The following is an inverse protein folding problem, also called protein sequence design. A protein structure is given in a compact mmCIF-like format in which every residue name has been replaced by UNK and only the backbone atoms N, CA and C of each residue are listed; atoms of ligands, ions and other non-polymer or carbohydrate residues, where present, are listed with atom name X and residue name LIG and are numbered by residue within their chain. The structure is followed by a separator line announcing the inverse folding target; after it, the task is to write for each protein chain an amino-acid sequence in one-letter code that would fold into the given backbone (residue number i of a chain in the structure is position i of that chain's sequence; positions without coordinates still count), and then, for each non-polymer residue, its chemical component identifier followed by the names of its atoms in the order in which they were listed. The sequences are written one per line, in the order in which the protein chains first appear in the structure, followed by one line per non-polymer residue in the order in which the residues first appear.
data_IF_754618219714
#
_entry.id   IF_754618219714
#
_cell.length_a   1.000
_cell.length_b   1.000
_cell.length_c   1.000
_cell.angle_alpha   90.00
_cell.angle_beta   90.00
_cell.angle_gamma   90.00
#
_symmetry.space_group_name_H-M   'P 1'
#
loop_
_entity.id
_entity.type
_entity.pdbx_description
1 polymer ?
#
# COMPACT_ATOMS: atom_id res chain seq x y z
N UNK A 1 21.33 -17.15 29.67
CA UNK A 1 20.27 -16.08 29.50
C UNK A 1 20.22 -15.41 28.31
N UNK A 2 19.91 -15.70 27.03
CA UNK A 2 19.81 -14.77 25.81
C UNK A 2 18.39 -14.25 25.72
N UNK A 3 18.89 -12.77 26.54
CA UNK A 3 17.54 -11.87 26.46
C UNK A 3 17.28 -11.69 25.02
N UNK A 4 16.25 -12.00 24.39
CA UNK A 4 15.51 -11.81 22.78
C UNK A 4 15.81 -9.91 22.58
N UNK A 5 16.72 -9.70 22.23
CA UNK A 5 17.03 -8.63 22.25
C UNK A 5 16.07 -8.57 20.65
N UNK A 6 14.59 -8.59 20.77
CA UNK A 6 13.77 -8.24 19.36
C UNK A 6 14.25 -7.03 19.03
N UNK A 7 14.41 -6.22 18.06
CA UNK A 7 14.25 -4.82 17.52
C UNK A 7 12.62 -4.42 17.83
N UNK A 8 12.11 -3.29 18.39
CA UNK A 8 10.95 -2.94 18.56
C UNK A 8 10.56 -2.43 17.28
N UNK A 9 8.43 -2.93 17.14
CA UNK A 9 8.15 -2.34 15.80
C UNK A 9 8.31 -0.80 15.83
N UNK A 10 8.86 -0.19 16.70
CA UNK A 10 9.12 1.59 16.65
C UNK A 10 10.18 1.82 16.05
N UNK A 11 11.27 0.73 16.46
CA UNK A 11 12.58 1.19 15.42
C UNK A 11 12.63 0.52 13.81
N UNK A 12 11.90 0.05 13.96
CA UNK A 12 11.38 -0.97 12.95
C UNK A 12 10.66 0.16 11.80
N UNK A 13 9.83 0.47 12.10
CA UNK A 13 9.27 1.81 11.52
C UNK A 13 9.86 2.89 10.97
N UNK A 14 10.83 3.37 11.78
CA UNK A 14 11.50 4.41 11.76
C UNK A 14 12.53 4.39 10.55
N UNK A 15 13.10 2.73 10.71
CA UNK A 15 13.89 2.47 9.53
C UNK A 15 13.54 2.36 7.96
N UNK A 16 12.04 2.01 8.06
CA UNK A 16 11.49 1.96 6.90
C UNK A 16 11.14 3.50 6.21
N UNK A 17 10.65 3.97 7.22
CA UNK A 17 10.74 5.78 7.07
C UNK A 17 11.67 6.50 6.63
N UNK A 18 12.90 5.81 7.44
CA UNK A 18 13.76 6.79 6.75
C UNK A 18 14.74 6.16 5.10
N UNK A 19 14.68 4.69 5.21
CA UNK A 19 14.62 4.49 3.91
C UNK A 19 13.73 5.09 2.73
N UNK A 20 12.64 4.99 2.93
CA UNK A 20 11.55 6.23 1.94
C UNK A 20 11.70 7.32 1.83
N UNK A 21 12.11 7.89 2.92
CA UNK A 21 12.48 9.43 2.71
C UNK A 21 13.81 10.06 2.18
N UNK A 22 14.71 8.92 1.64
CA UNK A 22 16.04 8.86 0.99
C UNK A 22 15.48 9.68 -0.44
N UNK A 23 16.25 10.49 -1.31
CA UNK A 23 16.29 11.06 -2.51
C UNK A 23 16.11 10.44 -3.26
N UNK A 24 17.06 8.66 -2.75
CA UNK A 24 16.74 8.01 -3.73
C UNK A 24 16.38 6.63 -2.97
N UNK A 25 14.75 5.88 -3.43
CA UNK A 25 14.54 4.43 -2.76
C UNK A 25 15.14 3.47 -3.23
N UNK A 26 16.17 3.05 -2.00
CA UNK A 26 16.36 1.80 -2.40
C UNK A 26 15.39 0.47 -1.79
N UNK A 27 15.06 0.17 -2.78
CA UNK A 27 13.89 -1.05 -2.80
C UNK A 27 14.60 -2.38 -2.14
N UNK A 28 15.84 -2.59 -2.41
CA UNK A 28 16.97 -3.76 -2.12
C UNK A 28 17.37 -3.66 -0.51
N UNK A 29 17.68 -2.53 -0.20
CA UNK A 29 17.13 -2.51 1.13
C UNK A 29 16.26 -2.74 1.75
N UNK A 30 15.16 -1.45 1.60
CA UNK A 30 13.77 -1.84 2.02
C UNK A 30 13.20 -3.58 1.95
N UNK A 31 13.18 -3.97 0.68
CA UNK A 31 12.75 -6.05 1.11
C UNK A 31 14.16 -6.51 1.78
N UNK A 32 15.17 -6.02 1.97
CA UNK A 32 16.27 -6.79 3.09
C UNK A 32 15.63 -6.35 4.54
N UNK A 33 15.28 -5.48 4.95
CA UNK A 33 14.58 -4.68 5.59
C UNK A 33 13.11 -5.43 6.76
N UNK A 34 12.74 -5.55 5.50
CA UNK A 34 11.48 -6.87 5.58
C UNK A 34 11.14 -7.43 5.83
N UNK A 35 12.44 -8.25 4.77
CA UNK A 35 12.89 -10.42 5.25
C UNK A 35 13.19 -10.42 6.39
N UNK A 36 14.30 -9.12 7.21
CA UNK A 36 14.80 -9.36 8.21
C UNK A 36 13.79 -9.22 9.35
N UNK A 37 12.86 -8.74 9.25
CA UNK A 37 11.35 -8.58 10.38
C UNK A 37 10.50 -9.29 9.84
N UNK A 38 10.12 -10.19 8.83
CA UNK A 38 9.42 -11.43 8.95
C UNK A 38 9.98 -12.48 9.36
N UNK A 39 11.22 -12.11 9.27
CA UNK A 39 12.22 -13.47 10.09
C UNK A 39 12.09 -13.84 11.67
N UNK A 40 12.00 -11.65 11.80
CA UNK A 40 12.12 -12.00 13.62
C UNK A 40 10.72 -12.28 14.33
N UNK A 41 9.35 -12.71 12.94
CA UNK A 41 7.86 -12.57 13.46
C UNK A 41 7.16 -11.33 14.45
N UNK A 42 8.38 -10.24 13.89
CA UNK A 42 7.63 -8.64 13.95
C UNK A 42 6.43 -8.65 13.02
N UNK A 43 5.15 -9.23 13.39
CA UNK A 43 3.78 -8.56 12.95
C UNK A 43 4.05 -7.01 12.30
N UNK A 44 4.04 -6.50 10.84
CA UNK A 44 4.60 -5.46 10.13
C UNK A 44 2.91 -5.31 10.74
N UNK A 45 2.32 -4.22 11.82
CA UNK A 45 1.06 -3.80 12.43
C UNK A 45 0.55 -2.86 10.41
N UNK A 46 -0.58 -2.88 10.83
CA UNK A 46 -1.37 -1.69 9.59
C UNK A 46 -0.99 -0.65 10.22
N UNK A 47 -0.11 -0.07 11.61
CA UNK A 47 -0.05 1.03 11.99
C UNK A 47 1.41 1.47 11.13
N UNK A 48 2.49 0.39 11.20
CA UNK A 48 3.70 0.74 10.60
C UNK A 48 3.63 0.54 9.51
N UNK A 49 2.93 0.25 7.98
CA UNK A 49 2.42 0.52 6.66
C UNK A 49 1.60 2.26 6.63
N UNK A 50 0.87 2.47 7.45
CA UNK A 50 0.34 3.59 7.45
C UNK A 50 1.62 4.86 7.89
N UNK A 51 2.29 4.20 8.39
CA UNK A 51 3.54 5.14 9.21
C UNK A 51 4.54 5.95 7.63
N UNK A 52 4.53 4.38 7.32
CA UNK A 52 5.59 4.50 5.84
C UNK A 52 4.85 5.64 4.38
N UNK A 53 3.01 4.46 4.78
CA UNK A 53 2.61 5.79 3.05
C UNK A 53 2.40 7.05 3.30
N UNK A 54 2.07 7.65 4.95
CA UNK A 54 2.55 8.69 4.98
C UNK A 54 3.63 9.26 4.51
N UNK A 55 4.80 8.93 4.93
CA UNK A 55 5.80 9.30 4.45
C UNK A 55 6.00 9.22 2.69
N UNK A 56 5.42 8.87 2.15
CA UNK A 56 5.60 8.79 0.53
C UNK A 56 4.58 9.97 0.17
N UNK A 57 3.83 10.30 0.65
CA UNK A 57 2.53 11.24 0.95
C UNK A 57 3.18 12.78 1.01
N UNK A 58 4.78 12.46 1.87
CA UNK A 58 4.97 13.94 2.03
C UNK A 58 6.15 14.33 1.54
N UNK A 59 6.60 13.70 0.85
CA UNK A 59 7.55 13.98 -0.35
C UNK A 59 7.16 13.88 -1.96
N UNK A 60 5.97 13.87 -1.85
CA UNK A 60 4.78 13.89 -3.17
C UNK A 60 5.81 12.61 -4.78
N UNK A 61 6.45 11.62 -3.90
CA UNK A 61 6.81 10.84 -4.42
C UNK A 61 6.23 9.28 -4.44
N UNK A 62 5.23 9.43 -5.36
CA UNK A 62 4.07 8.12 -5.14
C UNK A 62 4.11 7.23 -6.32
N UNK A 63 4.99 7.02 -7.31
CA UNK A 63 5.44 6.07 -8.21
C UNK A 63 6.03 5.12 -7.29
N UNK A 64 6.82 5.40 -5.96
CA UNK A 64 8.00 4.53 -5.39
C UNK A 64 7.35 3.73 -4.49
N UNK A 65 5.81 4.55 -3.63
CA UNK A 65 4.73 3.88 -2.89
C UNK A 65 4.34 2.14 -3.34
N UNK A 66 3.74 2.08 -5.02
CA UNK A 66 3.34 0.84 -5.46
C UNK A 66 4.64 0.08 -5.45
N UNK A 67 6.11 0.26 -5.61
CA UNK A 67 6.81 -0.59 -5.46
C UNK A 67 7.05 -1.07 -4.59
N UNK A 68 7.49 -0.08 -3.31
CA UNK A 68 7.03 -0.46 -1.88
C UNK A 68 6.18 -1.44 -1.74
N UNK A 69 4.56 -0.75 -1.76
CA UNK A 69 3.70 -2.50 -1.74
C UNK A 69 3.59 -3.35 -2.10
N UNK A 70 4.49 -3.43 -3.51
CA UNK A 70 4.64 -5.06 -3.93
C UNK A 70 5.72 -5.58 -3.36
N UNK A 71 6.81 -5.04 -2.61
CA UNK A 71 7.82 -5.69 -2.01
C UNK A 71 7.42 -5.98 -0.67
N UNK A 72 6.62 -5.26 0.29
CA UNK A 72 5.50 -6.13 0.90
C UNK A 72 4.71 -7.52 1.09
N UNK A 73 3.94 -6.89 -0.28
CA UNK A 73 2.69 -8.61 -0.33
C UNK A 73 3.89 -9.26 -0.95
N UNK A 74 4.79 -9.13 -1.81
CA UNK A 74 5.65 -10.44 -2.12
C UNK A 74 6.50 -11.32 -1.42
N UNK A 75 6.73 -10.71 -0.30
CA UNK A 75 7.51 -11.23 1.41
C UNK A 75 6.00 -11.67 2.08
N UNK A 76 4.59 -11.82 1.21
CA UNK A 76 3.71 -12.75 1.90
C UNK A 76 2.68 -12.14 3.43
N UNK A 77 2.71 -10.60 2.85
CA UNK A 77 2.18 -9.85 3.78
C UNK A 77 0.43 -9.52 3.83
N UNK A 78 -0.41 -10.12 4.55
CA UNK A 78 -1.35 -9.97 4.60
C UNK A 78 -2.21 -9.01 5.25
N UNK A 79 -2.39 -7.68 4.66
CA UNK A 79 -3.12 -6.43 4.84
C UNK A 79 -4.52 -6.79 5.33
N UNK A 80 -4.94 -5.65 6.13
CA UNK A 80 -6.49 -5.86 6.48
C UNK A 80 -7.14 -5.07 5.31
N UNK A 81 -8.39 -5.17 5.34
CA UNK A 81 -9.48 -4.70 4.40
C UNK A 81 -9.44 -2.88 4.41
N UNK A 82 -9.34 -2.51 6.23
CA UNK A 82 -9.88 -1.03 6.31
C UNK A 82 -7.90 -0.62 5.91
N UNK A 83 -6.69 -1.41 5.83
CA UNK A 83 -5.48 -0.76 5.43
C UNK A 83 -5.29 -0.93 3.77
N UNK A 84 -6.46 -1.74 2.99
CA UNK A 84 -6.53 -1.62 1.51
C UNK A 84 -7.22 -0.67 1.11
N UNK A 85 -8.46 -0.32 1.79
CA UNK A 85 -8.84 1.06 1.74
C UNK A 85 -8.19 2.30 1.97
N UNK A 86 -7.20 2.18 2.72
CA UNK A 86 -6.04 3.34 2.84
C UNK A 86 -5.10 3.66 1.69
N UNK A 87 -4.82 2.09 1.47
CA UNK A 87 -3.33 2.21 0.16
C UNK A 87 -4.82 2.45 -1.10
N UNK A 88 -5.36 2.27 -1.24
CA UNK A 88 -6.61 2.26 -2.49
C UNK A 88 -6.61 3.95 -2.77
N UNK A 89 -7.15 4.40 -1.75
CA UNK A 89 -7.37 6.17 -1.25
C UNK A 89 -6.26 7.09 -1.60
N UNK A 90 -5.16 6.82 -1.20
CA UNK A 90 -4.03 7.28 -1.53
C UNK A 90 -3.15 6.97 -2.57
N UNK A 91 -3.21 5.99 -3.31
CA UNK A 91 -3.06 5.79 -5.02
C UNK A 91 -3.91 6.61 -6.05
N UNK A 92 -5.10 6.41 -5.61
CA UNK A 92 -5.48 7.05 -6.54
C UNK A 92 -5.90 8.74 -6.03
N UNK A 93 -5.38 9.34 -5.16
CA UNK A 93 -5.43 10.34 -4.86
C UNK A 93 -4.05 11.27 -5.37
N UNK A 94 -2.89 10.71 -5.40
CA UNK A 94 -1.81 10.63 -6.14
C UNK A 94 -1.91 11.09 -7.62
N UNK A 95 -2.74 11.21 -8.43
CA UNK A 95 -2.85 11.19 -9.55
C UNK A 95 -2.34 9.92 -10.32
N UNK A 96 -1.90 8.72 -9.97
CA UNK A 96 -1.13 7.79 -10.63
C UNK A 96 -2.14 7.14 -10.91
N UNK A 97 -2.91 6.83 -11.94
CA UNK A 97 -3.62 5.89 -13.17
C UNK A 97 -3.24 4.83 -13.03
N UNK A 98 -2.08 4.63 -13.66
CA UNK A 98 -1.61 2.99 -13.95
C UNK A 98 -1.01 2.51 -12.81
N UNK A 99 -0.52 2.89 -11.42
CA UNK A 99 -0.27 2.75 -10.05
C UNK A 99 -1.39 2.36 -9.83
N UNK A 100 -2.60 2.66 -9.54
CA UNK A 100 -3.74 2.15 -9.11
C UNK A 100 -4.33 1.48 -9.75
N UNK A 101 -4.45 1.17 -11.13
CA UNK A 101 -5.21 -0.26 -11.90
C UNK A 101 -4.30 -1.16 -11.60
N UNK A 102 -2.66 -0.91 -11.30
CA UNK A 102 -1.95 -2.03 -11.39
C UNK A 102 -2.34 -2.92 -9.69
N UNK A 103 -2.59 -2.36 -8.90
CA UNK A 103 -2.55 -2.16 -7.56
C UNK A 103 -3.99 -2.92 -7.22
N UNK A 104 -4.90 -2.76 -8.43
CA UNK A 104 -6.59 -3.27 -8.61
C UNK A 104 -6.58 -4.71 -9.33
N UNK A 105 -5.65 -4.81 -10.51
CA UNK A 105 -5.23 -6.10 -11.02
C UNK A 105 -4.75 -6.86 -10.33
N UNK A 106 -3.78 -6.28 -9.37
CA UNK A 106 -2.89 -7.54 -8.28
C UNK A 106 -4.29 -7.74 -7.14
N UNK A 107 -4.60 -7.20 -6.30
CA UNK A 107 -5.67 -7.24 -5.74
C UNK A 107 -6.49 -8.74 -5.82
N UNK A 108 -6.95 -8.25 -7.10
CA UNK A 108 -7.90 -9.49 -8.21
C UNK A 108 -6.95 -10.49 -8.35
N UNK A 109 -5.95 -10.74 -8.58
CA UNK A 109 -5.38 -11.65 -9.64
C UNK A 109 -5.05 -12.45 -7.71
N UNK A 110 -4.62 -12.18 -6.69
CA UNK A 110 -4.14 -12.26 -5.38
C UNK A 110 -5.57 -13.23 -4.95
N UNK A 111 -6.64 -13.10 -5.23
CA UNK A 111 -8.06 -13.76 -5.24
C UNK A 111 -8.65 -12.51 -3.69
N UNK A 112 -7.58 -11.51 -3.14
CA UNK A 112 -8.28 -10.83 -2.37
C UNK A 112 -9.12 -9.59 -2.97
N UNK A 113 -10.27 -9.54 -3.84
CA UNK A 113 -11.08 -8.34 -4.12
C UNK A 113 -11.33 -7.05 -3.39
N UNK A 114 -10.94 -6.28 -3.49
CA UNK A 114 -11.13 -5.17 -3.14
C UNK A 114 -13.11 -4.86 -2.01
N UNK A 115 -13.42 -4.94 -1.51
CA UNK A 115 -14.40 -4.11 -1.21
C UNK A 115 -15.10 -3.21 -1.70
N UNK A 116 -16.04 -2.64 -1.20
CA UNK A 116 -16.77 -1.78 -1.03
C UNK A 116 -16.14 -0.39 -0.61
N UNK A 117 -15.88 -0.46 0.36
CA UNK A 117 -15.01 0.59 0.86
C UNK A 117 -13.74 1.07 0.06
N UNK A 118 -13.33 -0.21 -0.59
CA UNK A 118 -11.59 0.01 -0.61
C UNK A 118 -12.02 1.13 -2.26
N UNK A 119 -13.22 0.25 -2.99
CA UNK A 119 -13.97 0.81 -4.10
C UNK A 119 -14.59 2.24 -3.87
N UNK A 120 -14.86 3.17 -3.20
CA UNK A 120 -15.56 3.99 -2.70
C UNK A 120 -14.15 4.61 -2.67
N UNK A 121 -13.35 4.81 -2.00
CA UNK A 121 -11.92 4.96 -1.27
C UNK A 121 -11.17 5.43 -2.87
N UNK A 122 -11.34 4.41 -3.59
CA UNK A 122 -10.32 5.00 -5.38
C UNK A 122 -10.93 6.05 -6.01
N UNK A 123 -12.47 5.97 -5.98
CA UNK A 123 -13.25 6.72 -6.82
C UNK A 123 -13.05 7.86 -6.00
N UNK A 124 -13.09 8.46 -4.92
CA UNK A 124 -12.88 9.48 -4.23
C UNK A 124 -11.61 10.12 -4.36
N UNK A 125 -10.26 9.32 -4.43
CA UNK A 125 -8.74 9.81 -4.77
C UNK A 125 -9.24 10.12 -6.14
N UNK A 126 -9.47 9.69 -7.61
CA UNK A 126 -9.26 10.25 -8.48
C UNK A 126 -10.35 11.11 -8.83
N UNK A 127 -11.50 11.45 -7.82
CA UNK A 127 -12.10 12.89 -7.67
C UNK A 127 -11.51 14.12 -7.55
N UNK A 128 -10.30 13.48 -6.24
CA UNK A 128 -8.88 14.68 -5.64
C UNK A 128 -8.14 14.92 -6.56
N UNK A 129 -7.97 13.95 -7.61
CA UNK A 129 -6.99 13.95 -8.40
C UNK A 129 -7.11 14.67 -9.67
N UNK A 130 -8.47 15.58 -9.80
CA UNK A 130 -9.25 15.84 -10.82
C UNK A 130 -8.98 14.87 -12.11
N UNK A 131 -9.13 13.23 -12.17
CA UNK A 131 -9.39 12.54 -12.83
C UNK A 131 -10.10 11.82 -12.92
N UNK A 132 -11.77 12.56 -13.56
CA UNK A 132 -13.27 12.41 -13.57
C UNK A 132 -13.32 10.87 -14.19
N UNK A 133 -12.19 11.29 -15.72
CA UNK A 133 -12.74 9.89 -16.32
C UNK A 133 -12.28 8.89 -15.50
N UNK A 134 -11.26 8.70 -15.30
CA UNK A 134 -10.74 7.50 -14.23
C UNK A 134 -11.87 7.12 -12.82
N UNK A 135 -12.69 8.04 -11.99
CA UNK A 135 -13.43 7.90 -11.41
C UNK A 135 -14.71 7.46 -12.26
N UNK A 136 -15.00 7.53 -13.47
CA UNK A 136 -16.11 7.11 -13.69
C UNK A 136 -15.82 5.50 -14.15
N UNK A 137 -14.69 5.28 -14.71
CA UNK A 137 -14.25 4.11 -15.03
C UNK A 137 -13.90 2.85 -13.62
N UNK A 138 -13.69 3.68 -12.70
CA UNK A 138 -13.52 2.55 -11.24
C UNK A 138 -15.41 2.84 -11.16
N UNK A 139 -16.31 3.43 -11.16
CA UNK A 139 -17.29 3.65 -11.18
C UNK A 139 -18.05 2.48 -11.87
N UNK A 140 -17.92 2.10 -13.22
CA UNK A 140 -18.45 0.79 -14.46
C UNK A 140 -17.90 -0.21 -13.70
N UNK A 141 -16.73 -0.39 -13.32
CA UNK A 141 -15.61 -1.91 -12.80
C UNK A 141 -16.55 -2.15 -11.87
N UNK A 142 -16.78 -1.25 -10.77
CA UNK A 142 -17.51 -1.99 -9.80
C UNK A 142 -18.92 -2.45 -10.23
N UNK A 143 -19.96 -1.67 -10.78
CA UNK A 143 -21.06 -1.52 -11.26
C UNK A 143 -21.43 -2.94 -11.87
N UNK A 144 -20.32 -3.38 -12.55
CA UNK A 144 -20.23 -4.23 -12.95
C UNK A 144 -20.41 -6.10 -12.64
N UNK A 145 -19.47 -5.54 -11.54
CA UNK A 145 -19.70 -7.01 -10.63
C UNK A 145 -20.77 -6.93 -10.01
N UNK A 146 -21.50 -5.64 -9.44
CA UNK A 146 -22.62 -5.55 -8.82
C UNK A 146 -23.91 -6.83 -9.14
N UNK A 147 -23.85 -6.43 -10.18
CA UNK A 147 -24.67 -7.57 -11.11
C UNK A 147 -24.44 -9.27 -11.38
N UNK A 148 -23.38 -9.29 -10.64
CA UNK A 148 -23.32 -10.88 -10.45
C UNK A 148 -23.68 -11.05 -9.44
N UNK A 149 -24.90 -11.29 -8.72
CA UNK A 149 -25.39 -11.89 -7.98
C UNK A 149 -27.15 -12.33 -8.32
#
# INVERSE_FOLDING_TARGET
MAGANKPSVLCCTSLLKKIVVRKELDLGLFSRVLRIFIGIEITLADSMLDAVLKSFSSIGIFGECNKVLKEIKQDGLVVSSDMQTKITFRLSSACQKDEADEFVEHMEASGNNLDYKAWASLIQGHCVSRNVEEALDCIQKNGSKRRRF
#
